data_IF_841490366120
#
_entry.id   IF_841490366120
#
_cell.length_a   1.000
_cell.length_b   1.000
_cell.length_c   1.000
_cell.angle_alpha   90.00
_cell.angle_beta   90.00
_cell.angle_gamma   90.00
#
_symmetry.space_group_name_H-M   'P 1'
#
loop_
_entity.id
_entity.type
_entity.pdbx_description
1 polymer ?
#
# COMPACT_ATOMS: atom_id res chain seq x y z
N UNK A 1 6.88 51.58 0.95
CA UNK A 1 6.94 50.63 0.49
C UNK A 1 7.92 49.39 1.40
N UNK A 2 6.44 49.15 2.36
CA UNK A 2 6.81 47.98 3.42
C UNK A 2 7.68 47.39 2.67
N UNK A 3 8.95 46.84 2.94
CA UNK A 3 9.90 46.04 2.71
C UNK A 3 9.12 44.32 3.35
N UNK A 4 8.29 43.44 2.64
CA UNK A 4 8.06 41.84 3.26
C UNK A 4 8.72 41.12 3.81
N UNK A 5 9.51 41.05 4.87
CA UNK A 5 10.25 40.78 5.38
C UNK A 5 9.94 39.04 5.22
N UNK A 6 10.51 38.17 5.12
CA UNK A 6 10.20 36.64 5.01
C UNK A 6 9.86 36.16 5.81
N UNK A 7 8.64 35.56 5.90
CA UNK A 7 7.95 34.51 7.58
C UNK A 7 8.96 33.46 8.05
N UNK A 8 9.10 33.25 8.50
CA UNK A 8 9.53 31.34 9.13
C UNK A 8 8.14 30.53 9.09
N UNK A 9 8.11 29.62 8.19
CA UNK A 9 6.95 28.47 7.82
C UNK A 9 7.34 27.92 9.24
N UNK A 10 7.92 27.80 10.12
CA UNK A 10 7.81 27.11 11.42
C UNK A 10 6.90 27.85 12.51
N UNK A 11 7.16 29.35 12.73
CA UNK A 11 7.15 30.06 13.65
C UNK A 11 6.01 31.18 13.47
N UNK A 12 6.04 31.61 12.12
CA UNK A 12 5.85 32.61 11.58
C UNK A 12 5.96 34.10 11.56
N UNK A 13 7.08 33.58 13.14
CA UNK A 13 8.35 35.88 13.01
C UNK A 13 9.08 35.36 11.55
N UNK A 14 9.60 36.57 11.52
CA UNK A 14 10.31 37.44 10.86
C UNK A 14 11.55 36.56 10.82
N UNK A 15 11.92 36.13 9.47
CA UNK A 15 13.36 35.08 9.14
C UNK A 15 14.60 35.83 8.35
N UNK A 16 14.25 37.19 8.14
CA UNK A 16 15.23 37.84 7.18
C UNK A 16 14.64 38.05 5.85
N UNK A 17 15.39 38.36 4.92
CA UNK A 17 15.20 38.47 3.14
C UNK A 17 15.33 37.36 2.88
N UNK A 18 16.37 36.20 2.50
CA UNK A 18 16.87 35.23 2.08
C UNK A 18 16.30 33.85 2.72
N UNK A 19 15.57 33.96 3.97
CA UNK A 19 15.10 32.26 4.44
C UNK A 19 13.95 32.47 5.09
N UNK A 20 13.21 31.31 4.67
CA UNK A 20 12.18 30.83 4.75
C UNK A 20 11.81 30.11 6.48
N UNK A 21 12.95 30.03 7.26
CA UNK A 21 13.05 29.18 8.15
C UNK A 21 14.16 30.16 9.24
N UNK A 22 14.47 29.86 10.70
CA UNK A 22 14.89 29.71 11.04
C UNK A 22 15.60 28.84 11.79
N UNK A 23 16.85 28.77 12.28
CA UNK A 23 17.77 27.51 11.71
C UNK A 23 17.27 26.75 13.01
N UNK A 24 17.25 27.06 14.16
CA UNK A 24 16.50 26.62 15.26
C UNK A 24 15.22 25.93 15.47
N UNK A 25 14.25 26.69 14.55
CA UNK A 25 13.07 26.35 14.40
C UNK A 25 13.34 25.07 13.50
N UNK A 26 13.75 24.59 12.48
CA UNK A 26 14.43 23.42 11.97
C UNK A 26 14.78 22.64 12.39
N UNK A 27 15.59 23.06 13.31
CA UNK A 27 16.01 21.77 14.10
C UNK A 27 15.00 21.21 14.81
N UNK A 28 14.11 21.75 15.62
CA UNK A 28 13.47 21.80 16.28
C UNK A 28 12.28 20.42 15.63
N UNK A 29 12.01 21.45 14.23
CA UNK A 29 11.17 20.12 13.53
C UNK A 29 11.76 19.20 13.15
N UNK A 30 12.94 18.98 12.42
CA UNK A 30 13.68 18.05 12.37
C UNK A 30 13.42 16.76 13.51
N UNK A 31 13.99 17.02 14.51
CA UNK A 31 13.98 16.60 15.88
C UNK A 31 12.82 16.06 16.03
N UNK A 32 11.55 16.80 15.91
CA UNK A 32 9.80 16.23 16.38
C UNK A 32 9.74 15.34 15.40
N UNK A 33 10.31 15.96 14.26
CA UNK A 33 9.47 14.84 13.00
C UNK A 33 10.28 13.23 13.55
N UNK A 34 11.70 13.23 13.71
CA UNK A 34 12.48 12.07 13.71
C UNK A 34 11.55 11.15 15.05
N UNK A 35 11.82 11.98 16.22
CA UNK A 35 11.09 11.50 17.58
C UNK A 35 9.56 10.67 17.33
N UNK A 36 8.89 11.94 16.72
CA UNK A 36 7.31 11.25 16.43
C UNK A 36 7.25 10.14 15.59
N UNK A 37 7.78 10.17 14.53
CA UNK A 37 8.19 8.85 13.70
C UNK A 37 8.52 7.80 14.61
N UNK A 38 9.60 7.65 15.14
CA UNK A 38 10.60 6.66 15.93
C UNK A 38 9.26 6.04 16.80
N UNK A 39 8.45 6.85 18.18
CA UNK A 39 7.45 6.83 18.50
C UNK A 39 6.28 5.79 17.86
N UNK A 40 5.70 6.28 16.63
CA UNK A 40 4.30 5.69 16.35
C UNK A 40 4.93 4.85 15.48
N UNK A 41 5.99 4.58 14.78
CA UNK A 41 6.71 3.18 14.56
C UNK A 41 6.99 2.37 15.61
N UNK A 42 7.12 2.53 16.20
CA UNK A 42 7.55 1.59 17.53
C UNK A 42 6.31 0.66 18.27
N UNK A 43 4.85 1.67 17.90
CA UNK A 43 3.90 1.25 18.30
C UNK A 43 2.90 0.44 17.57
N UNK A 44 3.73 0.10 15.91
CA UNK A 44 3.25 -0.82 15.22
C UNK A 44 4.29 -1.64 15.20
N UNK A 45 5.55 -1.75 15.87
CA UNK A 45 6.36 -3.23 15.85
C UNK A 45 5.78 -3.63 17.02
N UNK A 46 5.69 -2.93 18.16
CA UNK A 46 5.40 -3.76 19.70
C UNK A 46 4.08 -4.22 19.48
N UNK A 47 3.38 -3.36 18.96
CA UNK A 47 1.64 -3.83 18.30
C UNK A 47 1.13 -3.03 19.95
N UNK A 48 1.44 -1.68 20.34
CA UNK A 48 0.85 -0.79 21.19
C UNK A 48 0.05 0.06 20.90
N UNK A 49 -1.68 0.31 21.46
CA UNK A 49 -2.29 0.85 21.31
C UNK A 49 -1.49 2.30 21.17
N UNK A 50 -1.53 3.08 19.98
CA UNK A 50 -1.64 4.46 20.00
C UNK A 50 -1.88 5.16 20.84
N UNK A 51 -3.17 5.31 21.55
CA UNK A 51 -4.31 6.26 22.64
C UNK A 51 -3.00 6.08 23.86
N UNK A 52 -2.68 5.01 24.40
CA UNK A 52 -1.19 4.79 25.53
C UNK A 52 -0.37 6.09 25.06
N UNK A 53 -0.02 6.45 24.03
CA UNK A 53 1.12 7.22 23.67
C UNK A 53 0.78 8.72 23.06
N UNK A 54 -0.84 8.98 23.36
CA UNK A 54 -1.28 10.15 23.10
C UNK A 54 -0.77 11.52 23.52
N UNK A 55 -0.24 11.75 24.52
CA UNK A 55 -0.05 12.75 25.51
C UNK A 55 1.48 13.12 25.04
N UNK A 56 1.96 11.82 25.04
CA UNK A 56 3.53 11.87 24.41
C UNK A 56 3.25 12.39 22.77
N UNK A 57 3.02 11.65 22.01
CA UNK A 57 2.54 12.49 20.87
C UNK A 57 2.04 13.90 20.56
N UNK A 58 0.99 14.07 21.57
CA UNK A 58 0.76 15.67 21.09
C UNK A 58 1.79 16.26 21.82
N UNK A 59 2.40 16.19 22.82
CA UNK A 59 3.87 17.14 23.06
C UNK A 59 4.49 17.53 22.27
N UNK A 60 5.06 16.25 21.73
CA UNK A 60 6.04 16.15 20.06
C UNK A 60 5.28 17.04 19.04
N UNK A 61 4.07 17.07 18.40
CA UNK A 61 3.48 17.82 17.83
C UNK A 61 3.23 19.08 18.16
N UNK A 62 3.38 19.38 19.20
CA UNK A 62 3.10 21.30 20.10
C UNK A 62 4.77 21.65 19.98
N UNK A 63 5.73 20.90 20.41
CA UNK A 63 6.78 21.98 20.61
C UNK A 63 7.93 21.68 19.50
N UNK A 64 7.16 20.82 18.67
CA UNK A 64 7.88 20.71 17.17
C UNK A 64 7.25 21.38 16.00
N UNK A 65 6.36 22.33 16.36
CA UNK A 65 5.91 22.98 14.76
C UNK A 65 5.20 21.72 13.98
N UNK A 66 4.89 20.87 14.07
CA UNK A 66 4.31 19.54 13.64
C UNK A 66 2.63 20.10 13.11
N UNK A 67 2.44 20.70 12.56
CA UNK A 67 0.79 20.84 11.95
C UNK A 67 0.53 21.09 10.86
N UNK A 68 -0.70 21.15 10.84
CA UNK A 68 -1.23 21.24 8.99
C UNK A 68 -1.00 20.09 8.09
N UNK A 69 -0.53 20.17 7.01
CA UNK A 69 0.49 19.92 5.99
C UNK A 69 1.57 18.98 6.64
N UNK A 70 2.11 19.30 7.15
CA UNK A 70 3.67 18.68 8.24
C UNK A 70 3.03 17.40 8.80
N UNK A 71 1.89 17.29 9.51
CA UNK A 71 1.04 16.18 10.34
C UNK A 71 0.83 15.71 9.25
N UNK A 72 -0.21 15.75 7.61
CA UNK A 72 -0.46 14.83 7.17
C UNK A 72 0.33 14.12 7.00
N UNK A 73 1.61 14.60 6.18
CA UNK A 73 2.53 14.06 5.20
C UNK A 73 3.07 12.97 6.45
N UNK A 74 3.57 13.45 7.24
CA UNK A 74 4.15 12.45 8.39
C UNK A 74 3.38 11.63 8.76
N UNK A 75 1.79 11.29 9.08
CA UNK A 75 1.35 10.49 9.27
C UNK A 75 1.06 9.38 8.10
N UNK A 76 1.12 10.50 7.20
CA UNK A 76 0.59 9.51 5.89
C UNK A 76 2.10 8.46 5.65
N UNK A 77 3.32 9.09 5.49
CA UNK A 77 4.24 8.12 5.32
C UNK A 77 4.98 6.95 6.95
N UNK A 78 4.46 7.45 7.92
CA UNK A 78 4.78 6.69 9.08
C UNK A 78 3.43 5.17 8.93
N UNK A 79 2.38 5.42 7.94
CA UNK A 79 0.99 4.40 7.56
C UNK A 79 1.59 3.52 6.52
N UNK A 80 2.31 4.43 5.71
CA UNK A 80 2.82 3.66 4.39
C UNK A 80 4.35 2.45 4.80
N UNK A 81 4.86 3.20 5.74
CA UNK A 81 5.92 2.12 5.74
C UNK A 81 5.39 0.97 7.06
N UNK A 82 4.31 1.03 7.58
CA UNK A 82 4.25 0.41 8.71
C UNK A 82 3.90 -1.27 7.48
N UNK A 83 2.59 -0.54 6.79
CA UNK A 83 1.88 -1.35 5.64
C UNK A 83 2.89 -1.95 5.02
N UNK A 84 4.18 -1.24 4.68
CA UNK A 84 4.75 -1.80 3.67
C UNK A 84 5.95 -2.97 4.35
N UNK A 85 6.17 -2.46 5.82
CA UNK A 85 6.69 -3.32 6.55
C UNK A 85 6.13 -5.03 7.17
N UNK A 86 4.75 -4.50 7.08
CA UNK A 86 3.64 -5.73 7.37
C UNK A 86 3.31 -6.73 6.05
N UNK A 87 3.89 -6.36 5.08
CA UNK A 87 3.73 -6.96 3.63
C UNK A 87 5.07 -7.55 3.28
N UNK A 88 5.95 -7.70 4.09
CA UNK A 88 7.24 -8.29 3.55
C UNK A 88 7.79 -9.98 3.83
N UNK A 89 6.52 -10.35 4.73
CA UNK A 89 6.21 -11.68 4.86
C UNK A 89 5.23 -11.95 3.56
N UNK A 90 4.42 -11.14 3.02
CA UNK A 90 3.39 -11.22 2.28
C UNK A 90 1.84 -11.72 3.13
N UNK A 91 2.01 -11.63 4.25
CA UNK A 91 0.79 -11.49 5.16
C UNK A 91 0.88 -10.75 6.14
N UNK A 92 -0.41 -10.11 6.08
CA UNK A 92 -0.63 -9.22 7.08
C UNK A 92 -2.13 -9.71 7.87
N UNK A 93 -1.76 -9.98 9.36
CA UNK A 93 -2.16 -10.61 10.40
C UNK A 93 -3.37 -9.86 11.12
N UNK A 94 -4.25 -10.11 11.60
CA UNK A 94 -5.13 -10.12 12.03
C UNK A 94 -4.94 -8.87 13.21
N UNK A 95 -3.79 -8.67 13.66
CA UNK A 95 -3.13 -8.01 15.35
C UNK A 95 -3.24 -6.66 14.35
N UNK A 96 -2.36 -7.02 13.24
CA UNK A 96 -1.30 -5.49 12.20
C UNK A 96 -2.28 -4.83 11.48
N UNK A 97 -3.51 -5.62 11.15
CA UNK A 97 -4.83 -4.79 10.52
C UNK A 97 -5.45 -4.26 11.68
N UNK A 98 -5.77 -4.86 12.71
CA UNK A 98 -6.38 -3.86 13.96
C UNK A 98 -5.38 -2.75 14.42
N UNK A 99 -3.84 -3.08 14.31
CA UNK A 99 -3.18 -1.56 14.00
C UNK A 99 -2.89 -0.50 13.50
N UNK A 100 -3.82 -1.37 11.87
CA UNK A 100 -3.72 -0.16 10.97
C UNK A 100 -4.95 0.70 11.11
N UNK A 101 -6.49 0.19 12.06
CA UNK A 101 -7.53 0.55 11.89
C UNK A 101 -7.28 1.29 12.88
N UNK A 102 -6.45 1.10 14.05
CA UNK A 102 -6.49 1.74 15.24
C UNK A 102 -5.57 2.75 15.11
N UNK A 103 -4.81 2.89 13.82
CA UNK A 103 -3.69 4.08 13.48
C UNK A 103 -4.36 4.72 12.92
N UNK A 104 -5.53 4.64 11.72
CA UNK A 104 -6.44 5.38 11.06
C UNK A 104 -7.40 6.47 11.99
N UNK A 105 -7.83 5.38 12.84
CA UNK A 105 -8.57 6.22 14.19
C UNK A 105 -8.04 7.26 14.84
N UNK A 106 -6.83 7.17 15.24
CA UNK A 106 -5.95 7.98 16.06
C UNK A 106 -5.49 8.62 15.18
N UNK A 107 -5.44 8.69 14.20
CA UNK A 107 -4.50 9.73 13.31
C UNK A 107 -5.90 11.07 13.03
N UNK A 108 -6.88 10.83 13.66
CA UNK A 108 -7.94 11.64 13.19
C UNK A 108 -7.99 12.57 11.45
N UNK A 109 -7.19 11.58 10.79
CA UNK A 109 -7.13 12.12 9.37
C UNK A 109 -8.10 11.42 8.38
N UNK A 110 -8.63 11.92 7.56
CA UNK A 110 -9.73 11.27 6.45
C UNK A 110 -8.87 10.39 5.49
N UNK A 111 -9.66 8.80 5.68
CA UNK A 111 -8.80 7.94 5.04
C UNK A 111 -8.38 8.16 3.44
N UNK A 112 -9.17 8.99 2.51
CA UNK A 112 -8.72 9.38 1.51
C UNK A 112 -7.01 10.19 1.47
N UNK A 113 -6.33 10.67 2.85
CA UNK A 113 -5.47 11.86 2.92
C UNK A 113 -4.50 10.61 3.24
N UNK A 114 -4.55 9.17 4.24
CA UNK A 114 -3.68 8.44 4.92
C UNK A 114 -3.75 7.59 3.94
N UNK A 115 -4.17 7.21 2.29
CA UNK A 115 -4.48 6.33 1.60
C UNK A 115 -3.38 7.23 0.10
N UNK A 116 -3.06 8.04 0.41
CA UNK A 116 -2.41 9.36 -0.70
C UNK A 116 -1.40 8.39 -1.42
N UNK A 117 -0.47 7.34 -0.95
CA UNK A 117 0.15 6.70 -1.57
C UNK A 117 -0.15 5.43 -1.80
N UNK A 118 -1.40 4.83 -1.65
CA UNK A 118 -2.12 3.37 -1.72
C UNK A 118 -1.89 2.31 -1.00
N UNK A 119 -1.51 2.76 0.64
CA UNK A 119 -0.97 1.75 1.49
C UNK A 119 -1.83 0.86 1.47
N UNK A 120 -3.32 1.52 2.42
CA UNK A 120 -4.70 1.08 2.68
C UNK A 120 -4.74 -0.01 1.60
N UNK A 121 -5.23 0.47 0.51
CA UNK A 121 -5.21 -0.58 -1.14
C UNK A 121 -4.50 -1.69 -1.10
N UNK A 122 -2.78 -1.16 -1.11
CA UNK A 122 -1.86 -2.63 -1.19
C UNK A 122 -2.52 -3.47 -0.05
N UNK A 123 -3.09 -3.07 1.34
CA UNK A 123 -3.09 -4.00 1.77
C UNK A 123 -4.79 -4.97 2.28
N UNK A 124 -5.42 -4.07 1.56
CA UNK A 124 -6.41 -4.54 1.05
C UNK A 124 -6.31 -5.43 0.13
N UNK A 125 -5.42 -5.35 -1.07
CA UNK A 125 -5.47 -6.40 -2.25
C UNK A 125 -4.35 -7.64 -1.45
N UNK A 126 -3.72 -7.22 -1.06
CA UNK A 126 -2.71 -8.48 -0.53
C UNK A 126 -3.98 -9.49 0.47
N UNK A 127 -5.21 -8.68 1.37
CA UNK A 127 -6.30 -9.91 2.28
C UNK A 127 -6.69 -10.77 1.30
N UNK A 128 -7.08 -9.46 -0.30
CA UNK A 128 -8.14 -10.68 -1.52
C UNK A 128 -7.36 -12.18 -1.77
N UNK A 129 -5.92 -11.53 -1.78
CA UNK A 129 -4.92 -12.19 -2.48
C UNK A 129 -4.57 -14.18 -1.34
N UNK A 130 -4.92 -13.53 -0.22
CA UNK A 130 -4.18 -14.64 0.72
C UNK A 130 -5.45 -15.63 0.44
N UNK A 131 -6.97 -14.95 0.95
CA UNK A 131 -8.50 -15.54 1.01
C UNK A 131 -8.28 -15.95 -0.23
N UNK A 132 -7.73 -16.14 -1.52
CA UNK A 132 -7.43 -16.89 -2.46
C UNK A 132 -6.61 -17.85 -2.50
N UNK A 133 -5.40 -17.25 -2.01
CA UNK A 133 -4.46 -18.43 -1.75
C UNK A 133 -4.98 -19.95 -1.10
N UNK A 134 -5.64 -19.18 0.20
CA UNK A 134 -6.20 -19.88 1.54
C UNK A 134 -7.22 -20.88 1.10
N UNK A 135 -8.08 -20.93 -0.46
CA UNK A 135 -8.74 -21.78 -0.74
C UNK A 135 -10.30 -20.82 -0.46
N UNK A 136 -10.14 -19.65 0.59
CA UNK A 136 -11.30 -19.16 1.00
C UNK A 136 -12.30 -18.43 -0.01
N UNK A 137 -13.23 -18.05 -0.41
CA UNK A 137 -13.99 -17.29 -1.11
C UNK A 137 -13.80 -15.72 -0.44
N UNK A 138 -13.41 -14.75 -0.94
CA UNK A 138 -13.19 -13.47 -0.80
C UNK A 138 -14.37 -12.83 -0.95
N UNK A 139 -14.73 -11.93 0.26
CA UNK A 139 -15.82 -10.70 0.21
C UNK A 139 -15.62 -9.55 -0.60
N UNK A 140 -16.50 -8.98 -1.29
CA UNK A 140 -16.91 -8.03 -1.88
C UNK A 140 -16.17 -7.01 -1.15
N UNK A 141 -15.18 -6.38 -1.50
CA UNK A 141 -14.31 -4.92 -1.17
C UNK A 141 -14.44 -3.70 -1.77
N UNK A 142 -14.69 -3.29 -3.13
CA UNK A 142 -14.97 -2.36 -3.70
C UNK A 142 -16.21 -2.31 -4.59
N UNK A 143 -16.72 -0.47 -4.95
CA UNK A 143 -17.80 -0.58 -5.66
C UNK A 143 -16.82 -0.39 -7.35
N UNK A 144 -16.85 -0.56 -8.49
CA UNK A 144 -15.97 0.05 -9.62
C UNK A 144 -17.26 0.78 -10.21
N UNK A 145 -16.91 2.38 -10.23
CA UNK A 145 -17.22 3.44 -11.03
C UNK A 145 -16.44 3.38 -12.34
N UNK A 146 -17.22 3.61 -13.42
CA UNK A 146 -16.38 3.79 -14.75
C UNK A 146 -16.46 3.01 -15.63
N UNK A 147 -15.40 2.66 -16.88
CA UNK A 147 -15.07 1.75 -18.04
C UNK A 147 -14.65 0.44 -17.37
N UNK A 148 -15.69 -0.74 -17.52
CA UNK A 148 -14.84 -1.76 -16.47
C UNK A 148 -15.16 -2.76 -17.82
N UNK A 149 -14.30 -3.47 -18.27
CA UNK A 149 -13.85 -3.95 -19.33
C UNK A 149 -14.17 -5.75 -19.11
N UNK A 150 -14.85 -5.97 -18.07
CA UNK A 150 -15.22 -7.45 -17.98
C UNK A 150 -16.85 -7.41 -17.98
N UNK A 151 -17.72 -8.78 -18.70
CA UNK A 151 -18.85 -8.77 -18.89
C UNK A 151 -19.30 -10.13 -17.52
N UNK A 152 -19.65 -9.44 -16.34
CA UNK A 152 -19.86 -10.08 -15.44
C UNK A 152 -21.39 -11.00 -15.58
N UNK A 153 -21.45 -12.00 -15.22
CA UNK A 153 -22.80 -13.45 -15.06
C UNK A 153 -23.48 -12.13 -13.90
N UNK A 154 -24.82 -12.05 -13.99
CA UNK A 154 -26.24 -11.98 -13.52
C UNK A 154 -26.20 -12.39 -11.92
N UNK A 155 -26.20 -11.06 -11.16
CA UNK A 155 -25.82 -11.21 -9.65
C UNK A 155 -24.59 -11.56 -9.25
N UNK A 156 -23.40 -10.95 -9.65
CA UNK A 156 -22.17 -11.63 -9.62
C UNK A 156 -21.51 -10.29 -8.80
N UNK A 157 -20.58 -10.31 -7.96
CA UNK A 157 -20.00 -9.27 -7.07
C UNK A 157 -18.66 -9.12 -7.36
N UNK A 158 -18.37 -7.63 -7.27
CA UNK A 158 -16.68 -7.49 -7.54
C UNK A 158 -16.26 -7.50 -6.33
N UNK A 159 -15.09 -8.28 -5.95
CA UNK A 159 -13.92 -8.50 -4.85
C UNK A 159 -13.07 -7.29 -5.14
N UNK A 160 -12.43 -7.73 -6.17
CA UNK A 160 -11.51 -6.55 -6.70
C UNK A 160 -10.74 -6.55 -7.90
N UNK A 161 -10.45 -5.30 -8.31
CA UNK A 161 -9.91 -5.27 -9.57
C UNK A 161 -8.31 -4.83 -9.64
N UNK A 162 -7.36 -5.99 -10.07
CA UNK A 162 -5.94 -5.08 -10.19
C UNK A 162 -5.60 -4.86 -11.77
N UNK A 163 -5.31 -3.72 -11.89
CA UNK A 163 -4.72 -3.34 -13.05
C UNK A 163 -3.20 -3.42 -13.41
N UNK A 164 -2.95 -3.51 -14.57
CA UNK A 164 -1.31 -3.75 -15.25
C UNK A 164 -1.12 -4.99 -14.50
N UNK A 165 -1.64 -6.03 -14.52
CA UNK A 165 -1.03 -7.17 -14.02
C UNK A 165 -0.70 -8.45 -15.38
N UNK A 166 0.13 -8.66 -15.30
CA UNK A 166 0.66 -9.78 -16.25
C UNK A 166 0.64 -11.12 -16.55
N UNK A 167 0.07 -11.48 -17.34
CA UNK A 167 -0.02 -13.09 -17.43
C UNK A 167 0.89 -13.72 -17.82
N UNK A 168 1.54 -14.66 -17.07
CA UNK A 168 2.25 -15.64 -17.55
C UNK A 168 2.21 -17.18 -17.21
N UNK A 169 2.23 -17.56 -18.60
CA UNK A 169 1.54 -19.17 -19.28
C UNK A 169 3.25 -20.40 -18.59
N UNK A 170 3.07 -21.15 -18.18
CA UNK A 170 4.08 -22.01 -18.56
C UNK A 170 4.17 -22.96 -19.63
N UNK A 171 5.42 -22.77 -19.91
CA UNK A 171 5.89 -23.71 -21.03
C UNK A 171 7.14 -24.30 -20.73
N UNK A 172 7.53 -25.50 -21.22
CA UNK A 172 8.45 -26.32 -20.93
C UNK A 172 9.20 -26.08 -22.06
N UNK A 173 10.42 -25.03 -21.55
CA UNK A 173 11.38 -25.15 -22.16
C UNK A 173 12.95 -24.54 -21.73
N UNK A 174 14.38 -25.05 -21.82
CA UNK A 174 15.79 -24.73 -21.65
C UNK A 174 15.78 -23.64 -20.98
N UNK A 175 15.22 -22.93 -19.47
CA UNK A 175 16.51 -21.40 -19.25
C UNK A 175 15.62 -21.55 -17.63
N UNK A 176 16.98 -20.53 -17.10
CA UNK A 176 16.92 -19.76 -16.05
C UNK A 176 15.98 -19.82 -14.53
N UNK A 177 16.29 -20.22 -13.76
CA UNK A 177 15.75 -20.02 -12.29
C UNK A 177 16.34 -18.47 -11.38
N UNK A 178 15.31 -17.87 -10.84
CA UNK A 178 15.52 -16.57 -10.19
C UNK A 178 14.78 -16.15 -8.91
N UNK A 179 14.88 -15.44 -8.23
CA UNK A 179 14.14 -15.18 -7.27
C UNK A 179 13.19 -13.92 -7.45
N UNK A 180 11.97 -14.07 -7.49
CA UNK A 180 11.06 -13.10 -7.52
C UNK A 180 10.35 -12.26 -6.05
N UNK A 181 10.45 -10.79 -5.88
CA UNK A 181 10.06 -10.43 -5.26
C UNK A 181 8.17 -9.91 -5.84
N UNK A 182 7.47 -10.28 -5.03
CA UNK A 182 5.95 -10.17 -5.67
C UNK A 182 5.11 -11.53 -5.27
N UNK A 183 4.01 -11.37 -5.17
CA UNK A 183 3.10 -12.52 -4.78
C UNK A 183 2.69 -13.65 -6.02
N UNK A 184 2.63 -14.45 -6.30
CA UNK A 184 2.26 -15.15 -7.00
C UNK A 184 0.80 -16.40 -6.78
N UNK A 185 -0.26 -16.50 -7.87
CA UNK A 185 -1.43 -17.09 -7.46
C UNK A 185 -1.42 -17.91 -8.60
N UNK A 186 -1.37 -19.74 -8.27
CA UNK A 186 -1.67 -20.62 -9.23
C UNK A 186 -3.24 -20.61 -9.34
N UNK A 187 -3.61 -20.34 -10.62
CA UNK A 187 -5.18 -19.88 -10.31
C UNK A 187 -5.75 -21.47 -11.66
N UNK A 188 -4.81 -21.90 -11.97
CA UNK A 188 -5.15 -23.24 -12.68
C UNK A 188 -3.92 -24.28 -13.07
N UNK A 189 -3.80 -25.06 -13.53
CA UNK A 189 -3.04 -26.18 -13.64
C UNK A 189 -2.15 -25.63 -15.16
N UNK A 190 -0.78 -24.95 -14.52
CA UNK A 190 -0.31 -24.48 -15.94
C UNK A 190 -0.54 -23.02 -15.96
N UNK A 191 -1.28 -21.88 -14.84
CA UNK A 191 -1.24 -20.75 -15.39
C UNK A 191 -1.08 -19.90 -14.09
N UNK A 192 -0.05 -18.93 -13.89
CA UNK A 192 -0.03 -18.43 -12.74
C UNK A 192 -0.25 -16.80 -13.09
N UNK A 193 -0.78 -16.18 -12.51
CA UNK A 193 -0.60 -14.40 -12.26
C UNK A 193 0.36 -14.00 -11.04
N UNK A 194 1.10 -12.80 -11.44
CA UNK A 194 2.39 -12.56 -10.37
C UNK A 194 2.52 -11.20 -10.74
N UNK A 195 2.53 -10.21 -9.71
CA UNK A 195 2.67 -8.83 -9.34
C UNK A 195 4.15 -8.69 -8.69
N UNK A 196 5.01 -8.07 -9.48
CA UNK A 196 6.45 -7.51 -9.12
C UNK A 196 7.79 -8.12 -10.32
N UNK A 197 8.70 -7.78 -10.03
CA UNK A 197 10.19 -8.03 -10.71
C UNK A 197 10.84 -9.11 -10.51
N UNK A 198 11.42 -9.76 -11.61
CA UNK A 198 12.59 -11.10 -11.38
C UNK A 198 13.61 -11.09 -11.85
N UNK A 199 14.99 -11.39 -10.76
CA UNK A 199 15.99 -12.10 -11.17
C UNK A 199 16.55 -13.15 -11.16
N UNK A 200 17.01 -13.99 -12.41
CA UNK A 200 17.32 -14.83 -12.35
C UNK A 200 18.52 -15.68 -12.68
N UNK A 201 18.93 -17.24 -13.10
CA UNK A 201 20.11 -17.76 -13.27
C UNK A 201 19.68 -19.19 -13.86
N UNK A 202 20.62 -19.74 -15.21
CA UNK A 202 19.82 -20.42 -16.43
C UNK A 202 20.13 -21.92 -15.28
N UNK A 203 19.14 -23.28 -15.54
CA UNK A 203 18.75 -24.27 -15.22
C UNK A 203 17.44 -24.95 -16.13
N UNK A 204 17.56 -25.95 -16.84
CA UNK A 204 16.17 -27.07 -17.87
C UNK A 204 15.30 -27.01 -16.53
N UNK A 205 14.58 -26.41 -17.07
CA UNK A 205 13.09 -25.97 -16.42
C UNK A 205 11.86 -25.50 -16.70
N UNK A 206 10.87 -25.54 -16.83
CA UNK A 206 9.69 -24.79 -17.47
C UNK A 206 9.75 -23.81 -16.93
N UNK A 207 9.45 -22.92 -18.14
CA UNK A 207 9.57 -21.37 -18.75
C UNK A 207 8.42 -21.43 -18.43
N UNK A 208 8.58 -19.83 -17.52
CA UNK A 208 7.25 -18.77 -17.66
C UNK A 208 7.06 -17.57 -18.28
N UNK A 209 6.74 -18.07 -19.50
CA UNK A 209 6.49 -16.90 -20.65
C UNK A 209 4.95 -15.94 -20.73
N UNK A 210 5.94 -14.80 -20.61
CA UNK A 210 4.88 -13.36 -20.25
C UNK A 210 4.21 -13.69 -21.55
N UNK A 211 2.77 -13.25 -21.67
CA UNK A 211 1.84 -13.46 -22.72
C UNK A 211 1.49 -12.57 -22.91
N UNK A 212 0.84 -11.13 -21.81
CA UNK A 212 -0.23 -9.75 -21.84
C UNK A 212 0.15 -9.74 -21.02
N UNK A 213 0.16 -8.14 -20.94
CA UNK A 213 -0.44 -7.10 -19.67
C UNK A 213 -1.75 -6.88 -19.86
N UNK A 214 -2.51 -6.73 -18.42
CA UNK A 214 -3.97 -6.71 -18.48
C UNK A 214 -4.60 -6.53 -17.21
N UNK A 215 -6.13 -6.49 -17.54
CA UNK A 215 -6.26 -6.65 -15.86
C UNK A 215 -7.32 -8.01 -15.17
N UNK A 216 -6.96 -7.85 -14.23
CA UNK A 216 -8.23 -9.10 -13.42
C UNK A 216 -8.93 -8.25 -12.48
N UNK A 217 -10.36 -9.00 -12.62
CA UNK A 217 -11.15 -9.09 -11.40
C UNK A 217 -11.82 -10.33 -10.97
N UNK A 218 -11.29 -9.70 -9.46
CA UNK A 218 -12.10 -11.11 -9.11
C UNK A 218 -13.12 -10.66 -8.35
N UNK A 219 -14.41 -11.96 -8.46
CA UNK A 219 -15.62 -11.57 -8.15
C UNK A 219 -16.16 -12.90 -7.57
N UNK A 220 -17.25 -12.54 -6.88
CA UNK A 220 -17.67 -13.85 -5.74
C UNK A 220 -18.00 -15.41 -5.93
N UNK A 221 -17.72 -15.12 -7.36
CA UNK A 221 -17.72 -16.53 -8.17
C UNK A 221 -16.58 -16.69 -9.49
N UNK A 222 -16.17 -15.75 -10.13
CA UNK A 222 -15.20 -16.11 -11.17
C UNK A 222 -13.94 -15.34 -11.24
N UNK A 223 -12.63 -15.74 -11.48
CA UNK A 223 -11.86 -14.62 -11.74
C UNK A 223 -11.73 -14.42 -13.04
N UNK A 224 -11.35 -13.43 -13.60
CA UNK A 224 -11.79 -12.79 -15.18
C UNK A 224 -10.07 -11.71 -15.46
N UNK A 225 -9.73 -12.83 -16.56
CA UNK A 225 -8.65 -11.69 -17.14
C UNK A 225 -8.73 -10.91 -18.10
N UNK A 226 -8.67 -9.75 -18.55
CA UNK A 226 -8.63 -9.15 -19.77
C UNK A 226 -7.52 -8.49 -20.79
N UNK A 227 -7.30 -8.66 -21.28
CA UNK A 227 -6.40 -8.07 -21.86
C UNK A 227 -6.58 -7.59 -23.84
N UNK A 228 -5.45 -6.87 -24.61
CA UNK A 228 -5.89 -6.64 -25.44
C UNK A 228 -6.02 -8.02 -26.75
N UNK A 229 -4.68 -9.03 -25.98
CA UNK A 229 -4.53 -10.13 -26.74
C UNK A 229 -5.27 -11.50 -26.25
N UNK A 230 -5.71 -11.18 -24.81
CA UNK A 230 -6.32 -12.56 -24.34
C UNK A 230 -7.44 -12.21 -23.34
N UNK A 231 -8.25 -12.60 -23.07
CA UNK A 231 -9.25 -13.18 -22.36
C UNK A 231 -10.05 -14.38 -21.46
N UNK A 232 -9.66 -14.38 -20.20
CA UNK A 232 -10.07 -15.58 -19.48
C UNK A 232 -11.05 -15.25 -18.23
N UNK A 233 -11.81 -16.96 -17.87
CA UNK A 233 -13.10 -17.00 -17.36
C UNK A 233 -12.66 -18.08 -15.98
N UNK A 234 -12.23 -18.08 -15.00
CA UNK A 234 -12.29 -19.23 -14.10
C UNK A 234 -13.07 -19.48 -12.79
N UNK A 235 -13.82 -20.19 -12.63
CA UNK A 235 -14.44 -20.46 -11.64
C UNK A 235 -13.56 -20.88 -10.45
N UNK A 236 -13.98 -19.81 -9.16
CA UNK A 236 -13.31 -20.90 -8.04
C UNK A 236 -13.77 -22.65 -8.11
N UNK A 237 -12.64 -23.03 -7.50
CA UNK A 237 -13.12 -24.68 -7.82
C UNK A 237 -13.74 -25.00 -6.35
#
# INVERSE_FOLDING_TARGET
KSFDMGKCKFCGRDCGWFSSYHDACKQKYDEGVRDLTNLLKSCFANKIDFYLKEREVNTIILNSYINGQFKEELFVNVLDNAIDSYLNDNVIDNQEKKMVARYIQFSGLPTNVLNKNHAIEKMLQSEVLLDILNGKKPNPKITIGGDFPFMLNKNENIVWLFRNITLHQQKVQREYVGRSRGISVRVMKGVYYRTGGFKGHPIETTIMQKISTGSVCFTDKHIYYHSPEKGLKIPYS
#
